data_IF_151710615963
#
_entry.id   IF_151710615963
#
_cell.length_a   1.000
_cell.length_b   1.000
_cell.length_c   1.000
_cell.angle_alpha   90.00
_cell.angle_beta   90.00
_cell.angle_gamma   90.00
#
_symmetry.space_group_name_H-M   'P 1'
#
loop_
_entity.id
_entity.type
_entity.pdbx_description
1 polymer ?
#
# COMPACT_ATOMS: atom_id res chain seq x y z
N UNK A 1 -11.57 -42.33 40.88
CA UNK A 1 -12.01 -42.19 39.39
C UNK A 1 -12.04 -40.86 39.58
N UNK A 2 -12.96 -40.04 40.25
CA UNK A 2 -13.36 -38.27 40.17
C UNK A 2 -11.52 -37.53 39.76
N UNK A 3 -10.50 -38.17 40.58
CA UNK A 3 -9.04 -37.19 40.36
C UNK A 3 -8.55 -37.60 38.73
N UNK A 4 -8.75 -38.51 37.79
CA UNK A 4 -8.25 -39.24 36.73
C UNK A 4 -9.38 -38.20 35.70
N UNK A 5 -10.53 -38.32 36.25
CA UNK A 5 -11.62 -37.60 34.76
C UNK A 5 -11.20 -36.04 35.48
N UNK A 6 -11.25 -35.60 36.21
CA UNK A 6 -10.81 -33.81 36.32
C UNK A 6 -9.07 -33.48 35.54
N UNK A 7 -8.58 -34.65 35.39
CA UNK A 7 -7.34 -34.35 34.94
C UNK A 7 -7.54 -34.13 33.01
N UNK A 8 -8.35 -35.36 33.06
CA UNK A 8 -8.54 -35.32 31.61
C UNK A 8 -8.96 -34.41 31.11
N UNK A 9 -10.30 -33.77 31.63
CA UNK A 9 -10.49 -32.63 31.03
C UNK A 9 -9.88 -30.98 31.12
N UNK A 10 -9.08 -31.04 31.93
CA UNK A 10 -8.32 -29.85 31.91
C UNK A 10 -7.39 -29.90 30.82
N UNK A 11 -6.62 -31.46 30.16
CA UNK A 11 -5.63 -31.85 29.00
C UNK A 11 -6.92 -31.27 27.39
N UNK A 12 -8.06 -31.69 27.77
CA UNK A 12 -8.73 -31.01 26.68
C UNK A 12 -9.34 -29.54 26.73
N UNK A 13 -9.26 -28.59 27.30
CA UNK A 13 -9.17 -27.43 27.42
C UNK A 13 -8.10 -26.64 27.01
N UNK A 14 -7.32 -27.52 26.97
CA UNK A 14 -5.57 -26.70 26.47
C UNK A 14 -5.56 -26.48 25.03
N UNK A 15 -6.55 -27.01 24.12
CA UNK A 15 -6.12 -27.67 22.67
C UNK A 15 -7.30 -26.76 22.05
N UNK A 16 -7.54 -25.66 22.77
CA UNK A 16 -8.26 -24.53 21.79
C UNK A 16 -6.96 -23.53 21.43
N UNK A 17 -6.61 -23.75 20.62
CA UNK A 17 -5.18 -23.49 19.78
C UNK A 17 -6.37 -22.09 18.85
N UNK A 18 -6.04 -20.84 19.43
CA UNK A 18 -6.68 -20.15 17.96
C UNK A 18 -6.16 -20.43 16.86
N UNK A 19 -6.98 -20.83 16.34
CA UNK A 19 -7.47 -21.22 14.70
C UNK A 19 -7.33 -19.52 14.30
N UNK A 20 -6.38 -18.95 14.49
CA UNK A 20 -6.31 -17.37 13.30
C UNK A 20 -6.45 -17.92 12.23
N UNK A 21 -7.34 -17.38 11.33
CA UNK A 21 -7.89 -17.81 10.01
C UNK A 21 -6.60 -17.11 9.49
N UNK A 22 -5.82 -17.97 8.73
CA UNK A 22 -4.48 -17.37 7.92
C UNK A 22 -4.94 -16.82 6.76
N UNK A 23 -3.87 -15.47 7.16
CA UNK A 23 -4.63 -14.46 5.84
C UNK A 23 -4.13 -15.10 4.58
N UNK A 24 -5.12 -14.81 3.33
CA UNK A 24 -4.73 -15.51 2.29
C UNK A 24 -4.06 -14.29 1.28
N UNK A 25 -2.67 -14.04 0.99
CA UNK A 25 -2.90 -12.97 -0.01
C UNK A 25 -3.74 -13.18 -1.55
N UNK A 26 -3.93 -14.35 -2.21
CA UNK A 26 -5.05 -14.18 -3.17
C UNK A 26 -6.44 -13.24 -3.03
N UNK A 27 -6.83 -13.59 -1.47
CA UNK A 27 -8.07 -12.66 -1.20
C UNK A 27 -7.87 -11.63 -1.49
N UNK A 28 -6.67 -11.04 -0.85
CA UNK A 28 -6.28 -9.63 -0.88
C UNK A 28 -6.59 -9.16 -2.60
N UNK A 29 -5.70 -9.70 -2.95
CA UNK A 29 -5.22 -9.80 -4.64
C UNK A 29 -6.51 -9.50 -5.19
N UNK A 30 -7.59 -10.31 -5.03
CA UNK A 30 -8.71 -10.21 -5.93
C UNK A 30 -10.39 -9.04 -5.39
N UNK A 31 -10.02 -8.93 -4.09
CA UNK A 31 -10.50 -7.95 -3.22
C UNK A 31 -9.92 -6.37 -4.08
N UNK A 32 -8.80 -6.09 -4.53
CA UNK A 32 -8.28 -5.12 -5.03
C UNK A 32 -8.46 -4.78 -6.64
N UNK A 33 -8.17 -6.14 -7.03
CA UNK A 33 -8.54 -6.78 -8.59
C UNK A 33 -10.37 -5.99 -9.01
N UNK A 34 -11.01 -6.41 -7.86
CA UNK A 34 -12.70 -6.35 -7.94
C UNK A 34 -13.06 -4.54 -7.50
N UNK A 35 -12.10 -4.15 -7.22
CA UNK A 35 -12.21 -2.49 -6.96
C UNK A 35 -12.55 -1.48 -7.76
N UNK A 36 -13.71 -0.63 -8.62
CA UNK A 36 -14.16 -0.06 -9.62
C UNK A 36 -13.88 1.41 -9.40
N UNK A 37 -13.60 1.80 -7.83
CA UNK A 37 -13.34 3.21 -8.00
C UNK A 37 -13.13 3.27 -6.21
N UNK A 38 -12.11 3.70 -6.92
CA UNK A 38 -11.31 4.50 -5.22
C UNK A 38 -10.60 5.79 -4.97
N UNK A 39 -11.27 6.12 -3.79
CA UNK A 39 -10.53 7.63 -3.34
C UNK A 39 -9.48 7.30 -2.28
N UNK A 40 -8.62 7.62 -2.19
CA UNK A 40 -7.40 7.89 -0.94
C UNK A 40 -6.93 9.06 -0.79
N UNK A 41 -7.01 9.38 0.45
CA UNK A 41 -6.35 10.93 0.90
C UNK A 41 -4.96 10.25 1.52
N UNK A 42 -3.84 10.94 1.06
CA UNK A 42 -2.55 9.88 1.59
C UNK A 42 -1.57 11.39 2.19
N UNK A 43 -0.71 10.61 3.15
CA UNK A 43 0.76 11.65 2.95
C UNK A 43 1.65 10.95 2.52
N UNK A 44 2.86 11.69 1.62
CA UNK A 44 3.81 10.96 1.03
C UNK A 44 4.70 11.83 1.48
N UNK A 45 5.96 10.85 2.36
CA UNK A 45 7.06 11.41 2.64
C UNK A 45 8.10 10.52 1.98
N UNK A 46 8.79 11.87 1.10
CA UNK A 46 10.18 11.10 0.48
C UNK A 46 11.47 11.59 1.07
N UNK A 47 12.45 10.63 0.96
CA UNK A 47 13.42 10.59 1.67
C UNK A 47 14.71 10.67 0.30
N UNK A 48 15.10 11.60 -0.50
CA UNK A 48 16.08 11.56 -1.79
C UNK A 48 16.91 12.80 -1.43
N UNK A 49 17.31 12.60 -0.57
CA UNK A 49 18.97 13.66 0.23
C UNK A 49 17.83 14.96 0.68
N UNK A 50 16.65 14.65 0.62
CA UNK A 50 16.23 15.92 1.41
C UNK A 50 14.68 15.30 1.31
N UNK A 51 14.12 15.72 2.85
CA UNK A 51 13.01 15.59 3.21
C UNK A 51 11.88 16.27 2.97
N UNK A 52 11.15 15.47 2.22
CA UNK A 52 9.83 16.23 1.20
C UNK A 52 8.01 15.36 1.52
N UNK A 53 7.71 16.02 2.16
CA UNK A 53 6.21 15.82 2.41
C UNK A 53 4.58 16.21 1.72
N UNK A 54 4.23 15.31 1.27
CA UNK A 54 3.32 15.93 -0.21
C UNK A 54 1.78 15.38 0.61
N UNK A 55 1.00 16.36 0.66
CA UNK A 55 -0.83 15.59 1.15
C UNK A 55 -0.97 15.30 -0.07
N UNK A 56 -2.12 14.32 -0.49
CA UNK A 56 -2.84 14.09 -1.93
C UNK A 56 -4.16 13.37 -1.89
N UNK A 57 -4.80 14.05 -2.61
CA UNK A 57 -5.94 12.96 -2.87
C UNK A 57 -5.38 12.32 -4.12
N UNK A 58 -5.72 11.21 -3.77
CA UNK A 58 -6.03 9.85 -5.23
C UNK A 58 -7.22 9.47 -5.45
N UNK A 59 -7.68 9.54 -6.92
CA UNK A 59 -8.55 9.07 -7.38
C UNK A 59 -8.42 8.16 -8.44
N UNK A 60 -8.85 6.57 -8.64
CA UNK A 60 -9.10 5.76 -9.68
C UNK A 60 -10.16 5.35 -10.18
N UNK A 61 -10.70 5.33 -11.02
CA UNK A 61 -11.73 5.47 -12.00
C UNK A 61 -11.70 4.76 -13.35
N UNK A 62 -12.70 4.33 -13.83
CA UNK A 62 -12.36 3.91 -15.16
C UNK A 62 -11.44 4.36 -16.44
N UNK A 63 -11.38 5.63 -16.33
CA UNK A 63 -10.72 6.62 -17.20
C UNK A 63 -9.34 6.03 -16.35
N UNK A 64 -9.20 5.79 -15.93
CA UNK A 64 -7.42 6.05 -14.67
C UNK A 64 -7.06 6.88 -13.54
N UNK A 65 -6.27 6.93 -13.28
CA UNK A 65 -5.63 6.85 -12.22
C UNK A 65 -5.74 8.65 -12.07
N UNK A 66 -5.87 9.69 -11.28
CA UNK A 66 -5.73 10.79 -10.42
C UNK A 66 -5.14 11.07 -9.62
N UNK A 67 -4.36 12.34 -9.33
CA UNK A 67 -3.51 12.89 -7.75
C UNK A 67 -3.23 14.13 -7.80
N UNK A 68 -4.34 14.68 -6.57
CA UNK A 68 -3.82 16.01 -6.58
C UNK A 68 -3.16 16.53 -5.40
N UNK A 69 -2.33 17.33 -5.72
CA UNK A 69 -1.38 17.32 -4.32
C UNK A 69 -2.44 19.08 -3.41
N UNK A 70 -2.88 18.71 -2.21
CA UNK A 70 -3.34 19.30 -1.51
C UNK A 70 -2.23 19.64 -0.66
N UNK A 71 -0.78 19.12 -0.26
CA UNK A 71 -0.01 19.80 0.64
C UNK A 71 1.33 19.84 0.12
N UNK A 72 2.47 20.60 0.04
CA UNK A 72 2.33 21.94 0.82
C UNK A 72 1.46 22.83 -0.80
N UNK A 73 0.79 24.09 0.34
CA UNK A 73 0.47 25.26 -0.05
C UNK A 73 1.10 25.71 -1.46
N UNK A 74 2.07 25.69 -1.77
CA UNK A 74 3.10 25.88 -2.59
C UNK A 74 2.97 25.25 -4.03
N UNK A 75 2.48 23.68 -3.87
CA UNK A 75 2.25 22.80 -4.81
C UNK A 75 0.78 22.57 -4.99
N UNK A 76 -0.18 23.28 -3.72
CA UNK A 76 -1.30 22.94 -3.93
C UNK A 76 -2.34 23.52 -5.37
N UNK A 77 -3.19 22.06 -5.09
CA UNK A 77 -3.74 22.32 -6.99
C UNK A 77 -3.21 21.69 -8.25
N UNK A 78 -1.61 21.39 -8.22
CA UNK A 78 -1.38 20.32 -9.26
C UNK A 78 -1.79 19.17 -9.35
N UNK A 79 -2.14 18.89 -10.58
CA UNK A 79 -3.07 17.19 -10.93
C UNK A 79 -2.21 16.54 -11.93
N UNK A 80 -2.38 15.43 -11.45
CA UNK A 80 -1.46 14.57 -12.36
C UNK A 80 -2.65 13.44 -12.83
N UNK A 81 -2.63 13.07 -14.15
CA UNK A 81 -3.22 11.85 -14.77
C UNK A 81 -2.17 10.68 -14.96
N UNK A 82 -2.09 9.85 -14.10
CA UNK A 82 -1.41 8.63 -14.22
C UNK A 82 -1.78 7.97 -15.85
N UNK A 83 -0.78 7.32 -16.25
CA UNK A 83 -1.43 6.50 -17.94
C UNK A 83 0.07 5.63 -17.54
N UNK A 84 -0.46 4.21 -18.46
CA UNK A 84 0.74 3.31 -18.04
C UNK A 84 2.37 3.62 -18.52
N UNK A 85 3.07 4.29 -18.90
CA UNK A 85 3.81 5.05 -19.33
C UNK A 85 4.55 6.62 -19.09
N UNK A 86 3.74 7.10 -18.95
CA UNK A 86 3.65 8.45 -18.56
C UNK A 86 2.58 9.49 -17.58
N UNK A 87 3.12 10.34 -17.18
CA UNK A 87 2.12 11.06 -16.56
C UNK A 87 1.68 12.62 -17.24
N UNK A 88 0.40 13.20 -17.65
CA UNK A 88 0.13 14.30 -17.75
C UNK A 88 -0.31 15.02 -16.24
N UNK A 89 0.71 16.44 -16.15
CA UNK A 89 0.61 17.24 -14.95
C UNK A 89 -0.28 17.97 -15.36
N UNK A 90 -1.05 19.17 -15.23
CA UNK A 90 -1.95 20.18 -15.25
C UNK A 90 -1.95 20.71 -13.41
N UNK A 91 -1.16 22.04 -14.21
CA UNK A 91 -1.23 23.60 -13.09
C UNK A 91 -1.94 24.71 -13.59
N UNK A 92 -2.48 25.58 -13.63
CA UNK A 92 -2.56 26.76 -13.78
C UNK A 92 -3.09 26.89 -15.08
N UNK A 93 -3.83 25.92 -15.84
CA UNK A 93 -4.47 25.47 -16.97
C UNK A 93 -3.23 25.11 -18.26
N UNK A 94 -1.93 24.99 -17.37
CA UNK A 94 -0.55 24.43 -17.96
C UNK A 94 -0.96 22.95 -18.52
N UNK A 95 -0.62 22.25 -19.47
CA UNK A 95 -0.38 20.68 -19.30
C UNK A 95 0.88 19.92 -19.92
N UNK A 96 1.96 19.91 -19.05
CA UNK A 96 3.27 18.92 -19.30
C UNK A 96 2.43 17.20 -19.27
N UNK A 97 3.07 16.83 -20.32
CA UNK A 97 3.46 15.39 -20.14
C UNK A 97 5.10 15.17 -19.94
N UNK A 98 5.15 13.85 -19.39
CA UNK A 98 6.55 14.01 -18.81
C UNK A 98 6.09 11.72 -18.33
N UNK A 99 7.74 11.45 -19.09
CA UNK A 99 7.19 9.76 -19.10
C UNK A 99 7.74 9.51 -17.40
N UNK A 100 7.04 8.40 -16.96
CA UNK A 100 7.33 7.64 -15.46
C UNK A 100 8.67 6.80 -15.33
N UNK A 101 9.23 6.70 -14.27
CA UNK A 101 10.22 5.63 -14.46
C UNK A 101 9.56 4.48 -14.32
N UNK A 102 10.98 4.04 -15.21
CA UNK A 102 10.42 2.11 -15.33
C UNK A 102 10.36 1.53 -13.98
N UNK A 103 10.24 1.79 -12.65
CA UNK A 103 9.80 1.23 -11.80
C UNK A 103 8.26 1.91 -10.81
N UNK A 104 7.07 1.17 -11.34
CA UNK A 104 5.91 1.79 -10.94
C UNK A 104 6.16 1.97 -9.63
N UNK A 105 5.83 3.30 -9.35
CA UNK A 105 5.35 3.47 -7.78
C UNK A 105 6.31 4.16 -7.26
N UNK A 106 7.54 4.63 -7.34
CA UNK A 106 8.83 5.16 -7.25
C UNK A 106 9.05 6.36 -7.27
N UNK A 107 8.17 7.25 -7.80
CA UNK A 107 8.04 8.51 -7.77
C UNK A 107 6.48 8.67 -6.99
N UNK A 108 6.42 10.08 -6.19
CA UNK A 108 5.08 10.71 -5.46
C UNK A 108 3.79 10.59 -6.03
N UNK A 109 4.01 10.82 -7.31
CA UNK A 109 3.33 11.28 -8.75
C UNK A 109 2.30 9.63 -8.49
N UNK A 110 2.77 8.47 -8.95
CA UNK A 110 2.94 7.37 -8.85
C UNK A 110 2.68 6.39 -7.98
N UNK A 111 2.93 6.75 -6.85
CA UNK A 111 2.81 5.66 -5.47
C UNK A 111 1.67 4.71 -5.06
N UNK A 112 0.27 5.84 -4.84
CA UNK A 112 -0.50 4.84 -4.64
C UNK A 112 -1.01 4.31 -5.81
N UNK A 113 -0.86 4.49 -7.12
CA UNK A 113 -1.24 3.89 -8.31
C UNK A 113 -0.29 2.50 -7.92
N UNK A 114 1.08 2.34 -8.16
CA UNK A 114 1.84 1.31 -7.89
C UNK A 114 1.61 0.81 -6.71
N UNK A 115 1.27 1.20 -5.72
CA UNK A 115 0.90 0.23 -4.38
C UNK A 115 -0.29 -0.89 -4.54
N UNK A 116 -1.41 0.55 -5.31
CA UNK A 116 -2.78 -0.55 -5.61
C UNK A 116 -2.76 -1.59 -6.59
N UNK A 117 -1.65 -1.30 -7.82
CA UNK A 117 -2.00 -2.45 -8.62
C UNK A 117 -0.51 -3.20 -8.14
N UNK A 118 0.23 -3.67 -7.35
CA UNK A 118 0.71 -4.57 -6.55
C UNK A 118 0.14 -5.31 -6.07
N UNK A 119 -0.89 -4.53 -4.96
CA UNK A 119 -2.13 -5.44 -4.00
C UNK A 119 -3.57 -6.00 -5.00
N UNK A 120 -3.21 -5.65 -6.36
CA UNK A 120 -4.03 -6.17 -7.24
C UNK A 120 -3.79 -7.30 -8.23
N UNK A 121 -2.23 -7.56 -8.93
CA UNK A 121 -1.51 -8.11 -9.50
C UNK A 121 -0.38 -8.87 -9.21
N UNK A 122 0.05 -8.09 -8.26
CA UNK A 122 1.01 -8.33 -7.75
C UNK A 122 1.18 -10.11 -7.32
N UNK A 123 2.46 -10.69 -7.26
CA UNK A 123 2.69 -11.83 -5.87
C UNK A 123 3.86 -11.67 -5.38
N UNK A 124 3.20 -11.49 -3.73
CA UNK A 124 3.93 -10.68 -2.66
C UNK A 124 5.27 -12.00 -2.33
N UNK A 125 6.31 -11.49 -2.34
CA UNK A 125 7.62 -12.73 -1.81
C UNK A 125 7.52 -13.05 -0.66
N UNK A 126 6.90 -12.06 0.22
CA UNK A 126 6.62 -12.65 1.68
C UNK A 126 5.59 -11.70 1.77
N UNK A 127 4.76 -12.31 2.97
CA UNK A 127 3.31 -12.11 3.83
C UNK A 127 3.59 -12.57 5.42
N UNK A 128 3.11 -11.34 6.18
CA UNK A 128 2.91 -11.56 7.50
C UNK A 128 2.11 -11.01 8.43
N UNK A 129 1.60 -10.95 9.91
CA UNK A 129 0.63 -10.27 10.70
C UNK A 129 1.44 -9.96 11.24
N UNK A 130 1.19 -8.47 11.30
CA UNK A 130 1.78 -7.28 12.52
C UNK A 130 0.55 -6.50 13.00
N UNK A 131 1.11 -5.78 13.74
CA UNK A 131 0.00 -4.88 14.77
C UNK A 131 0.59 -3.20 13.98
N UNK A 132 0.46 -2.66 13.65
CA UNK A 132 0.39 -1.64 12.92
C UNK A 132 -0.46 -0.32 13.41
N UNK A 133 0.20 0.78 14.75
CA UNK A 133 -0.55 2.14 15.22
C UNK A 133 -1.79 1.37 15.86
N UNK A 134 -1.62 -0.05 16.32
CA UNK A 134 -2.83 -0.48 17.43
C UNK A 134 -3.71 -1.12 16.37
N UNK A 135 -3.16 -1.03 15.02
CA UNK A 135 -4.15 -1.97 14.05
C UNK A 135 -3.64 -3.47 13.63
N UNK A 136 -4.45 -4.23 13.48
CA UNK A 136 -4.35 -5.85 13.28
C UNK A 136 -3.70 -5.49 11.48
N UNK A 137 -2.78 -5.62 11.06
CA UNK A 137 -2.60 -5.59 9.72
C UNK A 137 -1.79 -6.87 9.14
N UNK A 138 -1.77 -6.69 7.83
CA UNK A 138 -1.12 -7.96 7.21
C UNK A 138 -0.47 -7.34 6.38
N UNK A 139 1.33 -7.32 6.65
CA UNK A 139 2.08 -6.82 5.40
C UNK A 139 2.17 -7.83 4.44
N UNK A 140 2.50 -6.90 3.15
CA UNK A 140 2.90 -8.14 2.08
C UNK A 140 4.33 -7.06 1.47
N UNK A 141 5.24 -7.80 1.22
CA UNK A 141 6.27 -7.64 0.70
C UNK A 141 6.59 -7.61 -1.67
N UNK A 142 6.65 -7.29 -1.89
CA UNK A 142 7.25 -6.92 -3.26
C UNK A 142 8.31 -6.33 -3.69
N UNK A 143 8.97 -7.62 -4.47
CA UNK A 143 10.74 -7.44 -4.60
C UNK A 143 10.71 -7.37 -6.12
N UNK A 144 11.34 -6.65 -6.54
CA UNK A 144 11.76 -6.25 -8.11
C UNK A 144 12.96 -5.94 -8.35
N UNK A 145 14.10 -7.32 -9.04
CA UNK A 145 15.48 -6.50 -9.47
C UNK A 145 15.56 -6.28 -10.73
N UNK A 146 16.06 -5.46 -10.60
CA UNK A 146 16.70 -4.56 -11.70
C UNK A 146 18.47 -4.31 -12.20
N UNK A 147 18.77 -3.56 -13.03
CA UNK A 147 19.91 -3.96 -13.46
C UNK A 147 20.82 -3.10 -12.11
N UNK A 148 21.74 -3.82 -11.33
CA UNK A 148 22.08 -3.71 -10.24
C UNK A 148 21.57 -2.64 -9.03
N UNK A 149 20.10 -2.78 -8.95
CA UNK A 149 19.22 -2.27 -8.12
C UNK A 149 18.42 -2.80 -7.00
N UNK A 150 17.75 -3.43 -6.00
CA UNK A 150 16.71 -4.35 -5.65
C UNK A 150 15.71 -3.16 -5.02
N UNK A 151 14.62 -3.02 -5.56
CA UNK A 151 13.45 -2.55 -5.36
C UNK A 151 12.45 -3.26 -4.64
N UNK A 152 12.08 -2.59 -3.75
CA UNK A 152 11.56 -3.66 -2.65
C UNK A 152 9.92 -2.31 -2.45
N UNK A 153 9.02 -2.99 -1.92
CA UNK A 153 7.67 -2.50 -1.61
C UNK A 153 6.92 -3.44 -0.27
N UNK A 154 6.61 -2.37 0.86
CA UNK A 154 6.14 -3.27 2.09
C UNK A 154 4.82 -2.40 1.62
N UNK A 155 3.84 -3.25 1.53
CA UNK A 155 2.47 -2.59 2.18
C UNK A 155 1.47 -3.21 3.02
N UNK A 156 1.24 -2.64 4.00
CA UNK A 156 0.46 -2.62 5.18
C UNK A 156 -1.24 -2.70 4.87
N UNK A 157 -1.80 -3.59 4.98
CA UNK A 157 -3.21 -3.55 4.66
C UNK A 157 -3.89 -4.00 6.17
N UNK A 158 -5.09 -3.06 6.35
CA UNK A 158 -6.02 -3.53 7.79
C UNK A 158 -6.48 -5.13 7.77
N UNK A 159 -6.04 -6.02 8.39
CA UNK A 159 -6.90 -7.40 8.42
C UNK A 159 -8.55 -7.48 8.25
N UNK A 160 -9.20 -6.78 8.56
CA UNK A 160 -10.70 -6.71 9.21
C UNK A 160 -11.22 -6.13 7.34
N UNK A 161 -10.78 -4.98 7.15
CA UNK A 161 -11.02 -4.53 6.33
C UNK A 161 -10.94 -4.52 5.04
N UNK A 162 -8.79 -4.90 4.66
CA UNK A 162 -8.67 -5.00 3.75
C UNK A 162 -8.05 -3.94 3.49
N UNK A 163 -8.23 -2.46 4.11
CA UNK A 163 -8.01 -1.20 3.90
C UNK A 163 -6.32 -0.86 3.92
N UNK A 164 -5.82 -0.48 2.96
CA UNK A 164 -4.27 -0.04 3.05
C UNK A 164 -4.18 1.04 4.07
N UNK A 165 -2.77 1.09 4.80
CA UNK A 165 -2.68 1.21 5.76
C UNK A 165 -1.34 2.32 5.67
N UNK A 166 -0.56 1.22 5.18
CA UNK A 166 0.85 1.94 4.95
C UNK A 166 1.78 1.63 3.71
N UNK A 167 2.34 2.38 2.87
CA UNK A 167 3.21 1.51 2.05
C UNK A 167 4.63 2.35 2.23
N UNK A 168 6.29 1.59 2.11
CA UNK A 168 7.29 2.06 2.22
C UNK A 168 7.70 1.26 0.92
N UNK A 169 8.73 2.03 0.20
CA UNK A 169 9.26 2.36 -0.39
C UNK A 169 10.94 1.72 -0.65
N UNK A 170 11.74 0.92 -0.78
CA UNK A 170 12.90 0.63 -0.70
C UNK A 170 13.99 0.38 -2.06
N UNK A 171 15.00 1.47 -2.59
CA UNK A 171 15.64 1.08 -3.54
C UNK A 171 17.34 0.39 -2.52
N UNK A 172 17.55 -0.51 -2.46
CA UNK A 172 18.16 -1.51 -2.30
C UNK A 172 18.11 -1.85 -0.84
N UNK A 173 18.66 -1.40 0.54
CA UNK A 173 18.21 -1.29 1.87
C UNK A 173 17.67 0.37 2.46
N UNK A 174 18.19 0.89 1.62
CA UNK A 174 17.52 2.62 1.84
C UNK A 174 15.78 2.68 1.53
N UNK A 175 15.47 3.30 2.31
CA UNK A 175 13.67 3.90 2.67
C UNK A 175 13.59 5.01 1.98
N UNK A 176 13.09 5.15 0.76
CA UNK A 176 13.39 6.35 -0.60
C UNK A 176 11.77 7.01 -0.12
N UNK A 177 11.19 6.41 0.05
CA UNK A 177 9.82 7.14 0.20
C UNK A 177 8.84 6.52 1.27
N UNK A 178 8.06 6.97 2.00
CA UNK A 178 6.83 6.10 2.51
C UNK A 178 4.65 6.98 2.06
N UNK A 179 4.48 5.72 1.97
CA UNK A 179 2.96 6.66 2.07
C UNK A 179 1.90 6.22 2.97
N UNK A 180 1.57 7.09 3.65
CA UNK A 180 0.59 6.91 4.96
C UNK A 180 -1.00 7.34 4.60
N UNK A 181 -2.05 6.04 4.26
CA UNK A 181 -2.98 6.58 4.00
C UNK A 181 -3.95 7.09 5.38
N UNK A 182 -4.35 8.34 5.02
CA UNK A 182 -6.05 8.63 5.95
C UNK A 182 -6.73 8.31 6.21
N UNK A 183 -7.55 8.35 4.63
CA UNK A 183 -8.90 7.93 4.72
C UNK A 183 -9.03 6.98 3.34
N UNK A 184 -9.40 6.37 2.93
CA UNK A 184 -9.81 5.29 2.29
C UNK A 184 -11.53 4.69 1.70
N UNK A 185 -11.89 5.27 0.47
CA UNK A 185 -13.33 4.84 0.23
C UNK A 185 -13.09 4.30 -1.11
N UNK A 186 -14.14 2.64 -0.80
CA UNK A 186 -14.15 2.03 -2.16
C UNK A 186 -15.59 1.82 -2.52
#
# INVERSE_FOLDING_TARGET
MLKRIILMVLILCGLAGCSGEEVDPKAIAQYYAGLEGVTIEAEITVNSGALAEYGILFTRTAEGDRVEILRPESLAGIRATILPDKAAIEYDGMALETMLPGISGFVPADAVTGMLDDLAKGVPEYYGEEELEGHPAVVLSYIRELEGTTARKLIWVERETGRPLRAEFYLDELMVMEVGVKNFVA
#
